data_IF_672154186344
#
_entry.id   IF_672154186344
#
_cell.length_a   1.000
_cell.length_b   1.000
_cell.length_c   1.000
_cell.angle_alpha   90.00
_cell.angle_beta   90.00
_cell.angle_gamma   90.00
#
_symmetry.space_group_name_H-M   'P 1'
#
loop_
_entity.id
_entity.type
_entity.pdbx_description
1 polymer ?
#
# COMPACT_ATOMS: atom_id res chain seq x y z
N UNK A 1 -36.76 -36.51 -7.59
CA UNK A 1 -35.77 -36.79 -6.80
C UNK A 1 -33.74 -36.52 -7.77
N UNK A 2 -34.22 -36.91 -9.08
CA UNK A 2 -32.31 -37.61 -10.09
C UNK A 2 -32.79 -35.72 -10.58
N UNK A 3 -33.34 -35.03 -10.47
CA UNK A 3 -32.77 -33.52 -11.96
C UNK A 3 -32.89 -32.40 -10.25
N UNK A 4 -33.24 -32.82 -9.12
CA UNK A 4 -32.63 -31.67 -8.08
C UNK A 4 -31.54 -31.77 -7.63
N UNK A 5 -30.72 -33.01 -7.96
CA UNK A 5 -29.47 -33.71 -7.50
C UNK A 5 -28.45 -32.91 -8.81
N UNK A 6 -29.10 -32.85 -10.32
CA UNK A 6 -28.05 -32.03 -10.80
C UNK A 6 -27.91 -30.53 -10.64
N UNK A 7 -29.41 -30.03 -10.24
CA UNK A 7 -29.78 -28.58 -10.15
C UNK A 7 -28.63 -28.08 -9.30
N UNK A 8 -28.21 -29.09 -8.07
CA UNK A 8 -27.51 -28.62 -6.86
C UNK A 8 -26.20 -29.04 -7.27
N UNK A 9 -26.16 -29.70 -8.14
CA UNK A 9 -24.25 -29.86 -8.44
C UNK A 9 -24.25 -28.93 -9.32
N UNK A 10 -24.85 -28.31 -10.86
CA UNK A 10 -24.97 -27.24 -11.32
C UNK A 10 -24.28 -26.18 -10.52
N UNK A 11 -25.29 -25.92 -9.22
CA UNK A 11 -24.75 -24.29 -8.12
C UNK A 11 -23.76 -25.04 -8.01
N UNK A 12 -23.64 -25.91 -7.49
CA UNK A 12 -22.19 -26.28 -6.58
C UNK A 12 -20.77 -26.04 -7.39
N UNK A 13 -21.17 -26.41 -8.79
CA UNK A 13 -19.65 -25.94 -9.64
C UNK A 13 -19.91 -24.79 -10.15
N UNK A 14 -20.94 -24.06 -10.12
CA UNK A 14 -20.72 -22.75 -10.58
C UNK A 14 -20.22 -21.84 -9.61
N UNK A 15 -20.83 -21.80 -8.03
CA UNK A 15 -19.64 -21.39 -7.19
C UNK A 15 -17.97 -22.01 -7.15
N UNK A 16 -18.07 -23.23 -7.15
CA UNK A 16 -16.33 -23.66 -7.30
C UNK A 16 -15.86 -23.09 -8.61
N UNK A 17 -15.93 -22.55 -9.46
CA UNK A 17 -15.54 -21.88 -10.91
C UNK A 17 -15.48 -20.33 -10.63
N UNK A 18 -16.44 -19.70 -9.78
CA UNK A 18 -16.13 -17.85 -9.33
C UNK A 18 -15.11 -18.18 -8.03
N UNK A 19 -14.60 -19.05 -7.36
CA UNK A 19 -13.43 -19.18 -6.36
C UNK A 19 -12.44 -19.28 -7.26
N UNK A 20 -12.08 -18.69 -8.68
CA UNK A 20 -10.73 -18.42 -8.76
C UNK A 20 -10.33 -16.95 -8.75
N UNK A 21 -9.04 -17.28 -8.04
CA UNK A 21 -8.37 -16.17 -7.80
C UNK A 21 -9.11 -15.35 -6.83
N UNK A 22 -8.87 -15.58 -5.41
CA UNK A 22 -8.92 -13.95 -4.53
C UNK A 22 -8.27 -12.79 -4.69
N UNK A 23 -8.78 -12.24 -5.31
CA UNK A 23 -8.22 -10.66 -6.06
C UNK A 23 -8.49 -9.75 -5.32
N UNK A 24 -7.84 -8.61 -5.49
CA UNK A 24 -8.33 -7.63 -4.44
C UNK A 24 -8.86 -7.07 -5.04
N UNK A 25 -9.92 -5.95 -4.76
CA UNK A 25 -10.69 -4.76 -5.05
C UNK A 25 -10.21 -3.46 -5.30
N UNK A 26 -10.53 -3.39 -6.49
CA UNK A 26 -10.73 -1.96 -6.37
C UNK A 26 -11.97 -1.10 -6.19
N UNK A 27 -11.74 -0.07 -5.39
CA UNK A 27 -12.95 0.59 -4.73
C UNK A 27 -12.54 2.38 -5.19
N UNK A 28 -13.03 2.41 -6.19
CA UNK A 28 -13.33 4.14 -6.71
C UNK A 28 -14.87 4.89 -5.74
N UNK A 29 -13.96 6.00 -4.95
CA UNK A 29 -15.05 6.87 -4.24
C UNK A 29 -14.43 8.27 -4.75
N UNK A 30 -15.53 9.23 -4.73
CA UNK A 30 -15.56 10.28 -5.33
C UNK A 30 -16.15 11.09 -6.45
N UNK A 31 -15.95 11.61 -6.91
CA UNK A 31 -16.05 12.12 -8.59
C UNK A 31 -14.63 11.68 -9.22
N UNK A 32 -15.04 11.35 -10.50
CA UNK A 32 -13.94 11.22 -11.80
C UNK A 32 -13.11 12.31 -11.95
N UNK A 33 -12.00 11.87 -11.66
CA UNK A 33 -10.99 13.06 -12.00
C UNK A 33 -9.93 12.85 -12.43
N UNK A 34 -8.97 13.60 -13.38
CA UNK A 34 -7.60 13.26 -13.38
C UNK A 34 -6.72 13.44 -12.55
N UNK A 35 -7.10 13.72 -11.39
CA UNK A 35 -6.02 13.60 -9.79
C UNK A 35 -6.93 12.91 -8.87
N UNK A 36 -6.45 11.64 -9.21
CA UNK A 36 -6.90 10.87 -8.07
C UNK A 36 -5.53 10.08 -6.90
N UNK A 37 -6.11 9.83 -6.12
CA UNK A 37 -4.97 9.44 -4.80
C UNK A 37 -5.39 8.33 -5.22
N UNK A 38 -4.19 6.93 -4.81
CA UNK A 38 -4.56 5.52 -4.70
C UNK A 38 -4.09 5.40 -3.15
N UNK A 39 -5.04 4.78 -2.52
CA UNK A 39 -4.68 3.84 -1.31
C UNK A 39 -4.65 2.37 -1.51
N UNK A 40 -3.40 2.27 -0.97
CA UNK A 40 -3.50 1.08 -0.98
C UNK A 40 -3.02 0.61 0.75
N UNK A 41 -3.37 -0.81 0.76
CA UNK A 41 -3.47 -1.51 1.97
C UNK A 41 -2.94 -3.21 1.91
N UNK A 42 -2.62 -3.89 2.49
CA UNK A 42 -2.19 -4.96 2.63
C UNK A 42 -1.28 -5.78 1.44
N UNK A 43 0.15 -4.94 0.74
CA UNK A 43 0.85 -5.62 0.47
C UNK A 43 1.61 -6.59 0.88
N UNK A 44 1.81 -6.52 2.61
CA UNK A 44 2.24 -7.63 3.41
C UNK A 44 0.80 -8.08 4.20
N UNK A 45 0.52 -9.58 4.25
CA UNK A 45 -0.21 -9.74 4.78
C UNK A 45 -0.17 -9.43 6.65
N UNK A 46 1.17 -9.60 7.23
CA UNK A 46 1.56 -9.50 8.50
C UNK A 46 1.65 -8.56 9.06
N UNK A 47 0.94 -7.25 8.13
CA UNK A 47 0.69 -5.96 8.36
C UNK A 47 -0.46 -5.50 8.30
N UNK A 48 -1.40 -5.91 9.66
CA UNK A 48 -3.12 -5.70 10.06
C UNK A 48 -3.29 -4.56 10.00
N UNK A 49 -2.98 -3.23 10.38
CA UNK A 49 -3.33 -1.70 10.60
C UNK A 49 -3.17 -1.14 9.22
N UNK A 50 -1.95 -1.16 8.12
CA UNK A 50 -2.44 -0.98 6.45
C UNK A 50 -3.45 -1.40 5.97
N UNK A 51 -4.05 -2.75 5.76
CA UNK A 51 -4.91 -3.49 5.42
C UNK A 51 -6.33 -2.90 5.99
N UNK A 52 -6.20 -2.76 7.27
CA UNK A 52 -7.44 -2.59 8.01
C UNK A 52 -7.80 -0.55 7.84
N UNK A 53 -6.78 0.00 7.78
CA UNK A 53 -7.05 1.44 7.81
C UNK A 53 -7.70 1.74 6.34
N UNK A 54 -6.82 0.73 5.34
CA UNK A 54 -7.55 0.88 3.82
C UNK A 54 -9.05 0.40 3.72
N UNK A 55 -9.48 -0.61 4.63
CA UNK A 55 -10.78 -1.11 4.68
C UNK A 55 -11.34 0.01 5.41
N UNK A 56 -11.33 0.37 6.44
CA UNK A 56 -12.09 1.61 7.02
C UNK A 56 -12.43 2.67 6.20
N UNK A 57 -11.11 3.33 5.33
CA UNK A 57 -11.15 4.43 4.41
C UNK A 57 -12.37 3.93 3.16
N UNK A 58 -12.51 2.58 2.80
CA UNK A 58 -13.29 2.12 1.88
C UNK A 58 -14.77 2.09 2.28
N UNK A 59 -14.70 1.83 3.10
CA UNK A 59 -16.55 1.17 3.47
C UNK A 59 -17.22 2.76 4.84
N UNK A 60 -15.94 3.27 5.65
CA UNK A 60 -16.57 3.91 6.44
C UNK A 60 -16.86 5.64 6.07
N UNK A 61 -15.71 6.04 5.29
CA UNK A 61 -15.79 7.32 4.62
C UNK A 61 -16.31 7.74 3.45
N UNK A 62 -16.86 9.01 3.32
CA UNK A 62 -17.46 9.23 2.09
C UNK A 62 -16.43 10.45 1.56
N UNK A 63 -16.15 10.37 0.28
CA UNK A 63 -15.61 11.49 -0.48
C UNK A 63 -16.21 12.77 -1.03
N UNK A 64 -16.31 13.74 0.07
CA UNK A 64 -16.76 14.60 -0.63
C UNK A 64 -16.32 15.74 -1.38
N UNK A 65 -15.10 16.07 -1.82
CA UNK A 65 -14.41 16.42 -2.78
C UNK A 65 -12.84 15.86 -3.23
N UNK A 66 -13.25 15.39 -4.96
CA UNK A 66 -11.85 14.67 -5.52
C UNK A 66 -12.47 13.52 -6.09
N UNK A 67 -11.33 12.19 -5.83
CA UNK A 67 -11.12 11.21 -6.18
C UNK A 67 -10.42 10.38 -5.71
N UNK A 68 -10.57 9.32 -4.87
CA UNK A 68 -9.75 8.49 -3.50
C UNK A 68 -10.28 7.01 -4.87
N UNK A 69 -9.13 6.10 -5.11
CA UNK A 69 -9.00 4.80 -5.54
C UNK A 69 -8.67 3.85 -4.46
N UNK A 70 -9.30 3.02 -3.76
CA UNK A 70 -8.90 2.50 -2.85
C UNK A 70 -8.49 0.63 -3.36
N UNK A 71 -7.63 0.03 -2.59
CA UNK A 71 -6.70 -0.86 -2.51
C UNK A 71 -6.84 -1.53 -1.30
N UNK A 72 -7.90 -2.02 -0.66
CA UNK A 72 -7.73 -2.47 0.61
C UNK A 72 -6.90 -3.61 0.93
N UNK A 73 -6.80 -4.97 0.47
CA UNK A 73 -6.40 -6.47 0.82
C UNK A 73 -5.10 -6.57 -0.81
N UNK A 74 -4.48 -5.57 -1.06
CA UNK A 74 -3.47 -5.75 -2.16
C UNK A 74 -3.32 -7.58 -2.41
N UNK A 75 -2.64 -8.68 -1.43
CA UNK A 75 -2.54 -9.45 -1.43
C UNK A 75 -3.09 -10.40 -0.22
N UNK A 76 -4.14 -10.45 -0.75
CA UNK A 76 -5.55 -11.03 0.26
C UNK A 76 -5.01 -12.55 0.61
N UNK A 77 -4.28 -13.35 -0.26
CA UNK A 77 -3.85 -14.62 0.34
C UNK A 77 -2.71 -14.48 1.46
N UNK A 78 -2.06 -13.67 1.59
CA UNK A 78 -1.06 -13.59 2.21
C UNK A 78 -1.72 -12.91 3.73
N UNK A 79 -2.65 -11.64 3.71
CA UNK A 79 -3.41 -11.20 4.89
C UNK A 79 -4.12 -12.83 5.39
N UNK A 80 -4.91 -14.01 4.91
CA UNK A 80 -4.98 -15.04 5.35
C UNK A 80 -4.02 -15.81 6.17
N UNK A 81 -3.00 -16.07 5.49
CA UNK A 81 -1.65 -16.65 6.15
C UNK A 81 -1.08 -16.31 7.39
N UNK A 82 -1.37 -14.39 7.24
CA UNK A 82 -0.14 -13.51 8.03
C UNK A 82 0.48 -13.50 7.91
N UNK A 83 1.11 -13.66 6.49
CA UNK A 83 2.36 -13.95 6.00
C UNK A 83 2.73 -12.81 5.38
N UNK A 84 4.18 -11.91 5.16
CA UNK A 84 4.72 -10.76 4.55
C UNK A 84 4.25 -10.96 3.05
N UNK A 85 4.23 -12.53 2.25
CA UNK A 85 3.75 -12.34 1.22
C UNK A 85 3.47 -13.76 0.66
N UNK A 86 2.97 -14.36 -0.55
CA UNK A 86 2.79 -15.69 -0.97
C UNK A 86 3.81 -16.95 -0.43
N UNK A 87 4.79 -16.39 -1.14
CA UNK A 87 6.19 -17.31 -1.65
C UNK A 87 7.37 -16.13 -0.37
N UNK A 88 7.67 -14.67 -1.09
CA UNK A 88 8.48 -14.09 -0.59
C UNK A 88 7.94 -12.58 -0.41
N UNK A 89 8.17 -11.74 0.08
CA UNK A 89 7.71 -9.96 0.60
C UNK A 89 7.12 -9.84 -1.36
N UNK A 90 5.90 -9.44 -0.76
CA UNK A 90 5.06 -8.59 -2.46
C UNK A 90 5.50 -7.62 -2.80
N UNK A 91 6.24 -6.90 -1.21
CA UNK A 91 7.15 -5.37 -1.56
C UNK A 91 8.33 -5.46 -2.14
N UNK A 92 8.80 -6.68 -2.89
CA UNK A 92 10.13 -6.33 -3.39
C UNK A 92 10.02 -6.79 -4.47
N UNK A 93 8.54 -7.21 -5.19
CA UNK A 93 8.66 -7.56 -6.34
C UNK A 93 8.49 -6.91 -7.53
N UNK A 94 8.25 -5.63 -7.20
CA UNK A 94 7.22 -4.45 -8.44
C UNK A 94 8.61 -3.96 -9.49
N UNK A 95 9.89 -4.35 -9.04
CA UNK A 95 10.64 -3.84 -9.84
C UNK A 95 10.58 -5.00 -10.97
N UNK A 96 10.55 -5.99 -10.43
CA UNK A 96 10.51 -7.39 -11.36
C UNK A 96 9.74 -8.80 -10.58
N UNK A 97 9.21 -9.53 -11.42
CA UNK A 97 8.46 -10.81 -10.97
C UNK A 97 7.95 -11.45 -11.85
N UNK A 98 8.10 -13.26 -11.56
CA UNK A 98 8.31 -13.52 -12.79
C UNK A 98 7.08 -14.61 -12.57
N UNK A 99 6.75 -15.18 -14.23
CA UNK A 99 5.37 -15.22 -14.72
C UNK A 99 4.66 -16.84 -13.66
N UNK A 100 5.28 -17.20 -13.26
CA UNK A 100 5.24 -18.83 -12.21
C UNK A 100 5.17 -17.65 -10.65
N UNK A 101 5.54 -16.46 -10.61
CA UNK A 101 5.66 -16.16 -9.05
C UNK A 101 3.69 -16.02 -8.49
N UNK A 102 3.21 -16.62 -7.41
CA UNK A 102 1.57 -16.99 -7.19
C UNK A 102 1.75 -15.27 -6.83
N UNK A 103 2.51 -14.39 -6.86
CA UNK A 103 1.69 -12.84 -6.62
C UNK A 103 1.74 -12.38 -8.31
N UNK A 104 2.07 -12.94 -9.28
CA UNK A 104 2.57 -12.23 -10.59
C UNK A 104 1.07 -11.41 -10.75
N UNK A 105 -0.11 -12.05 -10.84
CA UNK A 105 -1.22 -11.18 -11.29
C UNK A 105 -1.74 -10.04 -10.37
N UNK A 106 -1.25 -10.35 -9.23
CA UNK A 106 -1.70 -8.78 -8.28
C UNK A 106 -0.63 -7.91 -8.62
N UNK A 107 0.79 -8.33 -8.77
CA UNK A 107 1.42 -7.44 -8.38
C UNK A 107 1.71 -6.84 -10.16
N UNK A 108 1.07 -7.35 -11.25
CA UNK A 108 1.05 -6.60 -12.38
C UNK A 108 -0.13 -5.68 -12.68
N UNK A 109 -1.26 -6.37 -11.77
CA UNK A 109 -2.63 -5.39 -11.80
C UNK A 109 -2.33 -4.05 -10.80
N UNK A 110 -1.92 -4.27 -9.80
CA UNK A 110 -1.44 -2.83 -9.38
C UNK A 110 -0.66 -1.58 -10.12
N UNK A 111 0.04 -2.24 -10.51
CA UNK A 111 1.33 -1.67 -11.63
C UNK A 111 0.63 -1.41 -12.69
N UNK A 112 -0.67 -1.76 -13.37
CA UNK A 112 -2.00 -1.01 -14.34
C UNK A 112 -2.51 -0.06 -14.24
N UNK A 113 -2.93 -0.22 -12.42
CA UNK A 113 -3.70 0.83 -11.49
C UNK A 113 -2.61 2.29 -11.45
N UNK A 114 -1.33 1.94 -10.99
CA UNK A 114 -0.35 3.15 -10.42
C UNK A 114 0.06 3.91 -11.79
N UNK A 115 -0.64 3.19 -12.84
CA UNK A 115 0.00 3.79 -14.60
C UNK A 115 -1.11 4.11 -14.95
N UNK A 116 -2.00 4.62 -14.44
CA UNK A 116 -3.06 5.03 -14.91
C UNK A 116 -3.22 6.40 -14.69
N UNK A 117 -3.67 6.93 -16.10
CA UNK A 117 -3.28 8.72 -16.46
C UNK A 117 -3.87 9.23 -15.29
N UNK A 118 -4.81 9.08 -14.66
CA UNK A 118 -6.16 9.30 -13.61
C UNK A 118 -5.00 9.63 -11.87
N UNK A 119 -4.65 8.76 -11.86
CA UNK A 119 -3.53 8.24 -10.92
C UNK A 119 -2.27 9.23 -10.94
N UNK A 120 -2.41 10.08 -9.27
CA UNK A 120 -1.20 10.75 -9.67
C UNK A 120 -0.45 10.81 -8.05
N UNK A 121 -0.94 10.67 -7.35
CA UNK A 121 -0.73 10.42 -5.89
C UNK A 121 -1.07 9.01 -5.46
N UNK A 122 -0.08 8.85 -4.73
CA UNK A 122 -0.16 6.89 -4.12
C UNK A 122 0.26 6.97 -2.39
N UNK A 123 -0.85 6.29 -1.49
CA UNK A 123 0.09 6.33 -0.06
C UNK A 123 -0.35 4.55 -0.03
N UNK A 124 0.85 3.99 0.59
CA UNK A 124 1.11 2.67 0.36
C UNK A 124 1.19 2.46 2.42
N UNK A 125 0.02 1.61 2.97
CA UNK A 125 0.04 1.55 4.01
C UNK A 125 0.26 0.26 4.83
N UNK A 126 1.25 0.59 5.78
CA UNK A 126 2.24 -0.71 6.62
C UNK A 126 2.03 -0.04 7.63
N UNK A 127 2.67 -1.51 8.67
CA UNK A 127 2.90 -1.50 9.72
C UNK A 127 4.58 -1.70 10.07
N UNK A 128 4.93 -0.60 10.68
CA UNK A 128 6.49 -0.72 10.67
C UNK A 128 7.40 -1.29 12.64
N UNK A 129 7.78 -2.21 12.53
CA UNK A 129 8.55 -2.46 13.96
C UNK A 129 9.12 -0.94 14.54
N UNK A 130 8.66 -1.10 15.89
CA UNK A 130 9.52 0.30 16.58
C UNK A 130 9.39 1.26 16.22
N UNK A 131 9.94 2.56 16.56
CA UNK A 131 9.83 3.96 16.47
C UNK A 131 10.90 4.31 15.64
N UNK A 132 10.93 4.94 14.40
CA UNK A 132 11.92 5.81 13.87
C UNK A 132 12.14 6.53 14.54
N UNK A 133 13.62 7.05 14.70
CA UNK A 133 14.02 8.45 15.21
C UNK A 133 15.41 8.11 14.69
N UNK A 134 16.00 9.52 13.97
CA UNK A 134 17.08 10.23 13.65
C UNK A 134 18.37 9.93 13.77
N UNK A 135 17.99 9.46 14.97
CA UNK A 135 19.36 9.11 16.30
C UNK A 135 18.88 7.68 17.13
N UNK A 136 19.88 6.99 17.60
CA UNK A 136 19.73 5.75 18.80
C UNK A 136 19.35 6.66 19.79
N UNK A 137 17.94 5.89 20.47
CA UNK A 137 18.12 6.18 21.87
C UNK A 137 17.41 5.17 22.55
N UNK A 138 17.41 4.32 21.74
CA UNK A 138 17.00 2.94 22.49
C UNK A 138 17.11 1.61 21.39
N UNK A 139 16.63 0.53 22.12
CA UNK A 139 16.63 -0.81 21.12
C UNK A 139 14.96 -0.20 20.14
N UNK A 140 14.26 0.14 20.60
CA UNK A 140 12.89 0.57 19.88
C UNK A 140 12.41 1.41 19.41
N UNK A 141 13.79 2.52 19.88
CA UNK A 141 13.40 3.80 19.28
C UNK A 141 14.62 3.81 18.02
N UNK A 142 15.19 4.30 17.23
CA UNK A 142 16.27 3.93 16.67
C UNK A 142 16.26 4.18 15.00
N UNK A 143 17.48 4.36 14.42
CA UNK A 143 17.19 4.86 12.56
C UNK A 143 17.23 3.48 11.79
N UNK A 144 17.13 2.27 12.36
CA UNK A 144 16.86 1.47 11.76
C UNK A 144 15.66 0.55 11.55
N UNK A 145 14.45 1.25 12.49
CA UNK A 145 13.15 1.30 12.92
C UNK A 145 12.30 1.77 11.66
N UNK A 146 11.18 1.73 11.44
CA UNK A 146 10.38 1.90 10.87
C UNK A 146 9.13 2.32 10.89
N UNK A 147 8.91 1.87 12.46
CA UNK A 147 6.97 2.00 13.11
C UNK A 147 7.37 4.08 12.75
N UNK A 148 6.17 4.02 12.68
CA UNK A 148 5.66 5.52 12.98
C UNK A 148 6.31 6.75 11.52
N UNK A 149 6.05 6.52 10.53
CA UNK A 149 6.95 7.30 9.44
C UNK A 149 6.07 7.67 8.68
N UNK A 150 6.65 8.87 8.30
CA UNK A 150 6.05 9.18 6.62
C UNK A 150 7.21 8.80 6.11
N UNK A 151 7.12 7.92 5.09
CA UNK A 151 8.41 7.78 3.96
C UNK A 151 8.40 8.03 2.45
N UNK A 152 9.42 8.34 2.64
CA UNK A 152 9.66 9.25 1.01
C UNK A 152 11.18 8.42 0.33
N UNK A 153 10.69 7.91 -0.84
CA UNK A 153 11.82 7.43 -2.01
C UNK A 153 12.90 8.70 -2.19
N UNK A 154 12.54 9.96 -2.07
CA UNK A 154 13.53 11.29 -2.66
C UNK A 154 12.67 12.13 -1.80
N UNK A 155 13.31 13.82 -1.77
CA UNK A 155 12.70 14.84 -1.14
C UNK A 155 12.10 15.76 -2.16
N UNK A 156 12.79 15.32 -3.51
CA UNK A 156 11.49 15.73 -5.29
C UNK A 156 11.50 14.87 -6.11
N UNK A 157 10.18 15.24 -6.80
CA UNK A 157 10.09 14.19 -7.91
C UNK A 157 9.72 15.38 -9.54
N UNK A 158 10.63 15.97 -9.89
CA UNK A 158 10.51 16.66 -11.25
C UNK A 158 9.58 16.25 -12.09
N UNK A 159 8.77 16.91 -12.42
CA UNK A 159 7.42 16.66 -13.74
C UNK A 159 6.27 15.64 -13.50
N UNK A 160 6.72 15.71 -11.75
CA UNK A 160 5.13 15.04 -10.89
C UNK A 160 4.09 16.16 -10.82
N UNK A 161 3.32 15.88 -10.56
CA UNK A 161 2.13 16.17 -10.61
C UNK A 161 1.94 17.20 -8.94
N UNK A 162 3.00 16.37 -7.83
CA UNK A 162 3.07 16.94 -6.57
C UNK A 162 4.40 16.67 -5.99
N UNK A 163 5.45 17.50 -6.70
CA UNK A 163 6.68 17.43 -6.83
C UNK A 163 7.57 17.66 -5.48
N UNK A 164 7.03 18.42 -4.77
CA UNK A 164 8.18 18.53 -3.21
C UNK A 164 7.44 17.03 -2.44
N UNK A 165 8.11 15.98 -2.38
CA UNK A 165 7.21 15.23 -1.60
C UNK A 165 7.59 14.89 0.05
N UNK A 166 8.90 15.35 -0.09
CA UNK A 166 9.76 16.03 1.69
C UNK A 166 8.70 17.18 2.02
N UNK A 167 8.33 18.02 1.57
CA UNK A 167 7.65 18.52 2.30
C UNK A 167 6.00 18.53 2.50
N UNK A 168 5.50 17.90 1.66
CA UNK A 168 4.28 16.73 2.03
C UNK A 168 4.33 16.56 3.20
N UNK A 169 5.33 15.21 3.20
CA UNK A 169 5.85 14.59 3.85
C UNK A 169 5.55 15.03 5.31
N UNK A 170 5.92 15.98 5.22
CA UNK A 170 6.42 17.37 6.73
C UNK A 170 5.34 17.44 7.21
N UNK A 171 4.55 17.74 6.31
CA UNK A 171 2.66 18.49 6.51
C UNK A 171 1.96 17.53 7.08
N UNK A 172 2.16 16.46 6.53
CA UNK A 172 1.21 15.16 7.11
C UNK A 172 1.87 14.74 7.96
N UNK A 173 2.92 14.45 8.42
CA UNK A 173 3.90 14.25 9.95
C UNK A 173 3.70 15.22 10.83
N UNK A 174 3.39 16.66 10.85
CA UNK A 174 2.94 17.81 11.44
C UNK A 174 1.56 17.62 11.65
N UNK A 175 0.45 17.63 10.84
CA UNK A 175 -1.15 16.84 11.33
C UNK A 175 -1.33 15.93 11.97
N UNK A 176 -0.89 14.77 11.85
CA UNK A 176 -0.72 14.23 12.82
C UNK A 176 -0.49 14.07 14.09
N UNK A 177 1.41 14.67 14.01
CA UNK A 177 1.49 14.68 15.63
C UNK A 177 0.91 15.52 16.69
N UNK A 178 -0.58 16.31 15.77
CA UNK A 178 -1.11 17.39 16.71
C UNK A 178 -2.28 16.23 17.39
N UNK A 179 -2.23 15.38 17.46
CA UNK A 179 -3.03 14.56 17.72
C UNK A 179 -2.68 13.42 18.51
N UNK A 180 -1.79 13.45 18.14
CA UNK A 180 -0.89 12.04 19.38
C UNK A 180 0.04 12.96 20.57
N UNK A 181 -0.77 12.24 22.00
CA UNK A 181 -0.37 12.37 23.24
C UNK A 181 0.98 12.09 23.37
N UNK A 182 0.91 10.78 23.05
CA UNK A 182 2.52 10.36 23.49
C UNK A 182 3.77 10.74 22.94
N UNK A 183 4.56 11.53 22.85
CA UNK A 183 5.28 11.56 22.08
C UNK A 183 6.57 10.57 21.63
N UNK A 184 6.71 9.69 22.29
CA UNK A 184 7.32 8.20 21.84
C UNK A 184 5.97 7.46 20.76
N UNK A 185 4.98 7.75 20.29
CA UNK A 185 4.20 7.68 19.12
C UNK A 185 4.47 8.68 18.02
N UNK A 186 5.29 10.16 18.38
CA UNK A 186 5.00 10.99 17.11
C UNK A 186 5.38 10.19 15.68
N UNK A 187 5.27 10.74 15.16
CA UNK A 187 5.72 10.35 13.40
C UNK A 187 6.94 11.17 13.38
N UNK A 188 7.79 10.64 12.72
CA UNK A 188 9.20 11.19 11.77
C UNK A 188 8.92 11.11 10.15
N UNK A 189 9.03 12.23 8.85
CA UNK A 189 9.89 11.42 7.63
C UNK A 189 11.02 10.93 7.79
N UNK A 190 11.07 9.62 7.21
CA UNK A 190 12.29 9.10 6.59
C UNK A 190 11.95 9.08 5.15
N UNK A 191 13.70 9.39 5.02
CA UNK A 191 14.04 9.57 3.12
C UNK A 191 14.86 8.58 3.08
N UNK A 192 14.64 7.55 2.19
CA UNK A 192 15.36 6.26 1.90
C UNK A 192 16.34 6.57 0.97
N UNK A 193 16.31 7.76 0.45
CA UNK A 193 17.11 7.99 -0.53
C UNK A 193 17.65 7.03 -1.66
N UNK A 194 16.28 6.29 -1.78
CA UNK A 194 16.28 5.15 -2.55
C UNK A 194 17.52 5.04 -4.33
N UNK A 195 16.88 5.63 -4.82
CA UNK A 195 18.37 5.81 -5.80
C UNK A 195 19.68 5.81 -5.59
N UNK A 196 19.58 6.30 -4.30
CA UNK A 196 21.46 6.58 -4.01
C UNK A 196 21.83 4.82 -3.68
N UNK A 197 21.26 4.08 -2.96
CA UNK A 197 21.96 2.81 -2.57
C UNK A 197 21.20 1.77 -1.70
N UNK A 198 19.49 1.93 -1.86
CA UNK A 198 19.01 1.11 -1.15
C UNK A 198 18.34 0.14 -2.12
N UNK A 199 19.12 -1.27 -2.01
CA UNK A 199 18.71 -1.84 -3.11
C UNK A 199 17.50 -2.57 -3.23
N UNK A 200 17.08 -2.85 -1.42
CA UNK A 200 16.11 -3.54 -1.65
C UNK A 200 14.96 -2.31 -1.61
N UNK A 201 15.22 -1.26 -1.58
CA UNK A 201 13.66 -0.23 -1.63
C UNK A 201 13.44 0.35 -3.18
N UNK A 202 14.65 0.09 -3.90
CA UNK A 202 14.60 0.09 -5.38
C UNK A 202 13.41 -1.50 -6.16
N UNK A 203 12.68 -2.61 -5.15
CA UNK A 203 12.04 -3.16 -5.56
C UNK A 203 10.65 -2.87 -5.01
N UNK A 204 10.69 -1.86 -4.37
CA UNK A 204 9.29 -1.57 -3.43
C UNK A 204 8.40 -1.21 -4.52
N UNK A 205 6.87 -0.73 -4.09
CA UNK A 205 5.74 -0.55 -5.04
C UNK A 205 5.64 1.12 -5.00
N UNK A 206 6.23 1.73 -3.35
CA UNK A 206 6.42 2.84 -3.93
C UNK A 206 7.52 3.74 -4.72
N UNK A 207 8.73 3.15 -4.76
CA UNK A 207 9.59 3.41 -5.42
C UNK A 207 9.11 3.36 -7.09
N UNK A 208 8.68 1.94 -7.39
CA UNK A 208 8.06 1.62 -8.77
C UNK A 208 7.24 2.91 -8.93
N UNK A 209 6.24 3.60 -8.56
CA UNK A 209 5.39 4.32 -8.88
C UNK A 209 6.36 5.98 -8.99
N UNK A 210 6.93 6.02 -8.40
CA UNK A 210 8.25 7.20 -8.24
C UNK A 210 8.78 7.07 -9.81
N UNK A 211 9.40 5.78 -10.43
CA UNK A 211 9.83 5.74 -11.63
C UNK A 211 8.60 5.55 -12.72
N UNK A 212 7.26 5.47 -12.46
CA UNK A 212 5.97 6.11 -13.43
C UNK A 212 5.73 7.19 -13.07
N UNK A 213 6.95 8.51 -12.15
CA UNK A 213 6.11 10.00 -12.20
C UNK A 213 5.38 10.30 -11.32
N UNK A 214 4.71 9.16 -10.77
CA UNK A 214 3.66 9.27 -9.65
C UNK A 214 4.10 9.77 -8.21
N UNK A 215 3.66 10.52 -7.67
CA UNK A 215 4.03 11.07 -6.15
C UNK A 215 3.62 9.84 -5.60
N UNK A 216 4.30 9.02 -4.70
CA UNK A 216 4.37 8.08 -3.75
C UNK A 216 5.00 8.81 -2.52
N UNK A 217 4.02 8.08 -1.86
CA UNK A 217 4.39 7.78 -0.25
C UNK A 217 4.32 6.70 0.29
N UNK A 218 4.78 5.94 1.15
CA UNK A 218 4.58 4.97 2.58
C UNK A 218 3.96 5.66 4.05
N UNK A 219 3.04 5.09 4.58
CA UNK A 219 2.98 5.57 5.82
C UNK A 219 3.11 4.11 6.80
N UNK A 220 3.88 3.84 7.73
CA UNK A 220 4.35 3.03 8.86
C UNK A 220 3.96 3.54 9.96
N UNK A 221 2.53 2.53 10.46
CA UNK A 221 2.23 2.61 11.87
C UNK A 221 2.93 2.03 13.18
N UNK A 222 2.50 1.44 14.40
CA UNK A 222 3.30 1.09 15.15
C UNK A 222 2.42 0.30 16.55
#
# INVERSE_FOLDING_TARGET
MRKFRLFLAALAAASLANASALDYALIKKGEPSSNTMLLIGGIQGDEPGGFLAASIVATDYNITKGSLWVVPNLNFPSIIERSRGTKDDMNRKCAHVDKDDPDYNSVMKIKDVITDKNVTLILNLHDGSGYYRDKFISKDENPDKWGNTCIIDQSTLPGSKYLELESIASSVKDVLNKHLIDPKHQYHVKNTHTAMGDKEMLKSLTYYAITQNKSAFANEAS
#
